data_IF_874131632014
#
_entry.id   IF_874131632014
#
_cell.length_a   1.000
_cell.length_b   1.000
_cell.length_c   1.000
_cell.angle_alpha   90.00
_cell.angle_beta   90.00
_cell.angle_gamma   90.00
#
_symmetry.space_group_name_H-M   'P 1'
#
loop_
_entity.id
_entity.type
_entity.pdbx_description
1 polymer ?
#
# COMPACT_ATOMS: atom_id res chain seq x y z
N UNK A 1 31.63 13.35 -43.45
CA UNK A 1 29.86 12.80 -43.24
C UNK A 1 29.40 11.92 -42.33
N UNK A 2 29.69 10.49 -42.34
CA UNK A 2 29.75 9.40 -41.74
C UNK A 2 29.90 9.69 -40.48
N UNK A 3 30.75 10.08 -40.05
CA UNK A 3 31.19 10.61 -38.40
C UNK A 3 30.47 11.78 -37.81
N UNK A 4 29.53 12.46 -38.19
CA UNK A 4 28.66 13.43 -38.31
C UNK A 4 27.28 12.95 -37.52
N UNK A 5 27.28 12.25 -38.83
CA UNK A 5 25.98 11.06 -38.76
C UNK A 5 25.93 10.49 -37.81
N UNK A 6 26.78 9.94 -37.45
CA UNK A 6 26.86 9.14 -36.04
C UNK A 6 26.79 9.95 -34.36
N UNK A 7 27.60 10.87 -34.77
CA UNK A 7 27.69 11.62 -33.39
C UNK A 7 25.97 12.27 -33.27
N UNK A 8 24.84 13.23 -34.35
CA UNK A 8 24.05 12.85 -34.36
C UNK A 8 23.05 12.58 -33.43
N UNK A 9 23.37 11.12 -34.18
CA UNK A 9 22.33 9.76 -33.83
C UNK A 9 22.51 9.46 -32.39
N UNK A 10 24.04 9.57 -31.71
CA UNK A 10 24.57 9.85 -30.51
C UNK A 10 23.51 10.83 -29.02
N UNK A 11 23.82 11.41 -30.12
CA UNK A 11 23.33 12.79 -29.21
C UNK A 11 21.67 12.72 -28.91
N UNK A 12 21.17 12.15 -30.04
CA UNK A 12 19.35 11.51 -30.21
C UNK A 12 19.49 10.91 -29.31
N UNK A 13 20.07 9.66 -29.05
CA UNK A 13 19.58 8.16 -28.52
C UNK A 13 20.51 8.68 -26.82
N UNK A 14 21.21 10.26 -26.82
CA UNK A 14 21.43 10.39 -25.42
C UNK A 14 20.36 11.15 -24.48
N UNK A 15 19.91 12.38 -25.49
CA UNK A 15 18.87 12.99 -25.31
C UNK A 15 17.53 12.29 -25.13
N UNK A 16 17.03 11.41 -25.62
CA UNK A 16 16.30 10.61 -25.56
C UNK A 16 16.57 9.36 -24.57
N UNK A 17 17.53 9.22 -23.90
CA UNK A 17 17.67 7.82 -22.72
C UNK A 17 17.60 8.83 -21.60
N UNK A 18 18.39 10.03 -21.45
CA UNK A 18 18.09 11.46 -20.30
C UNK A 18 16.69 11.68 -20.18
N UNK A 19 15.80 12.35 -21.51
CA UNK A 19 14.66 12.17 -21.65
C UNK A 19 13.41 11.63 -20.49
N UNK A 20 13.40 9.59 -21.36
CA UNK A 20 12.81 8.92 -20.98
C UNK A 20 13.12 8.25 -19.62
N UNK A 21 14.04 8.59 -18.88
CA UNK A 21 14.55 8.25 -17.80
C UNK A 21 13.57 9.25 -16.24
N UNK A 22 14.16 10.62 -16.88
CA UNK A 22 13.55 11.51 -15.92
C UNK A 22 11.69 11.24 -15.88
N UNK A 23 10.80 11.23 -17.15
CA UNK A 23 9.40 10.45 -17.35
C UNK A 23 8.97 9.25 -16.66
N UNK A 24 9.75 8.44 -16.08
CA UNK A 24 9.43 7.47 -15.67
C UNK A 24 9.70 7.67 -14.26
N UNK A 25 10.74 8.18 -13.94
CA UNK A 25 10.67 8.36 -12.15
C UNK A 25 9.43 9.27 -11.61
N UNK A 26 9.24 10.39 -12.57
CA UNK A 26 7.49 10.81 -11.88
C UNK A 26 6.21 10.18 -12.02
N UNK A 27 6.31 9.19 -13.02
CA UNK A 27 5.24 7.94 -13.05
C UNK A 27 5.07 7.66 -11.87
N UNK A 28 6.61 6.69 -11.29
CA UNK A 28 6.93 5.62 -10.75
C UNK A 28 6.62 6.78 -8.92
N UNK A 29 6.85 8.20 -8.61
CA UNK A 29 6.61 8.79 -7.94
C UNK A 29 4.95 9.19 -7.79
N UNK A 30 4.46 8.90 -8.81
CA UNK A 30 2.66 9.49 -8.97
C UNK A 30 1.94 8.22 -8.91
N UNK A 31 2.90 7.06 -8.94
CA UNK A 31 1.76 5.85 -8.45
C UNK A 31 1.73 5.47 -7.24
N UNK A 32 3.05 5.66 -6.45
CA UNK A 32 3.59 5.20 -5.03
C UNK A 32 2.49 6.81 -4.26
N UNK A 33 2.50 7.74 -4.61
CA UNK A 33 1.49 8.73 -3.84
C UNK A 33 -0.09 8.15 -4.37
N UNK A 34 -0.48 7.56 -5.53
CA UNK A 34 -1.96 7.29 -5.39
C UNK A 34 -1.75 6.27 -4.63
N UNK A 35 -0.85 5.01 -4.28
CA UNK A 35 -1.30 4.20 -3.63
C UNK A 35 -1.38 4.43 -2.13
N UNK A 36 -0.40 5.18 -1.56
CA UNK A 36 -0.78 5.93 0.05
C UNK A 36 -1.83 7.13 -0.09
N UNK A 37 -2.27 7.40 -0.78
CA UNK A 37 -3.72 7.86 -1.00
C UNK A 37 -4.90 7.16 -0.55
N UNK A 38 -5.00 5.83 -1.67
CA UNK A 38 -6.23 5.10 -1.52
C UNK A 38 -5.80 3.97 -0.44
N UNK A 39 -4.42 3.76 0.37
CA UNK A 39 -4.26 2.94 1.68
C UNK A 39 -4.92 3.65 2.77
N UNK A 40 -5.05 4.88 2.64
CA UNK A 40 -5.54 5.77 4.37
C UNK A 40 -4.65 5.82 4.95
N UNK A 41 -4.79 6.30 6.81
CA UNK A 41 -3.88 6.40 7.28
C UNK A 41 -3.07 5.27 7.71
N UNK A 42 -1.52 5.43 7.22
CA UNK A 42 -0.86 3.48 8.00
C UNK A 42 -1.04 3.20 9.32
N UNK A 43 -1.95 4.06 10.66
CA UNK A 43 -1.68 3.47 11.70
C UNK A 43 -3.30 2.96 11.85
N UNK A 44 -2.62 1.38 12.69
CA UNK A 44 -4.04 1.04 13.07
C UNK A 44 -5.49 1.55 13.60
N UNK A 45 -6.41 1.12 12.92
CA UNK A 45 -7.60 1.07 12.98
C UNK A 45 -7.88 1.01 14.55
N UNK A 46 -8.96 2.33 15.53
CA UNK A 46 -8.80 2.40 16.53
C UNK A 46 -10.21 2.02 16.53
N UNK A 47 -10.70 1.09 17.52
CA UNK A 47 -12.30 0.79 17.71
C UNK A 47 -12.57 0.52 19.24
N UNK A 48 -13.81 1.37 19.76
CA UNK A 48 -14.42 1.58 21.20
C UNK A 48 -14.63 -0.10 21.24
N UNK A 49 -14.75 0.01 22.77
CA UNK A 49 -15.44 -1.34 23.61
C UNK A 49 -16.93 -1.55 22.84
N UNK A 50 -17.87 -1.10 22.81
CA UNK A 50 -19.04 -1.25 22.06
C UNK A 50 -18.80 -2.01 20.46
N UNK A 51 -17.82 -1.52 19.37
CA UNK A 51 -17.56 -1.94 18.42
C UNK A 51 -16.64 -3.49 18.62
N UNK A 52 -16.01 -3.54 19.41
CA UNK A 52 -15.13 -4.76 20.10
C UNK A 52 -16.50 -5.76 20.39
N UNK A 53 -17.30 -5.03 21.46
CA UNK A 53 -18.33 -6.59 21.82
C UNK A 53 -19.38 -6.74 20.47
N UNK A 54 -19.83 -5.47 19.36
CA UNK A 54 -20.35 -6.25 18.66
C UNK A 54 -19.63 -6.88 17.66
N UNK A 55 -18.52 -6.97 17.35
CA UNK A 55 -17.54 -7.46 15.96
C UNK A 55 -17.34 -9.14 16.72
N UNK A 56 -16.97 -9.11 18.11
CA UNK A 56 -17.19 -10.53 18.61
C UNK A 56 -18.28 -11.33 19.68
N UNK A 57 -19.64 -10.68 19.01
CA UNK A 57 -20.93 -11.03 19.20
C UNK A 57 -20.76 -11.72 20.90
N UNK A 58 -20.27 -10.23 21.58
CA UNK A 58 -20.43 -10.24 23.12
C UNK A 58 -19.05 -11.30 23.92
N UNK A 59 -17.99 -11.42 22.95
CA UNK A 59 -17.57 -12.49 22.83
C UNK A 59 -17.45 -14.04 23.29
N UNK A 60 -18.30 -14.57 22.26
CA UNK A 60 -19.11 -15.62 22.54
C UNK A 60 -18.27 -17.02 22.51
N UNK A 61 -17.45 -16.50 20.87
CA UNK A 61 -16.79 -17.49 20.48
C UNK A 61 -14.92 -17.37 20.98
N UNK A 62 -14.44 -18.06 22.12
CA UNK A 62 -13.21 -18.13 22.37
C UNK A 62 -12.29 -19.11 20.95
N UNK A 63 -10.99 -18.35 20.81
CA UNK A 63 -10.29 -19.14 19.86
C UNK A 63 -9.12 -19.59 20.78
N UNK A 64 -8.84 -18.63 22.22
CA UNK A 64 -7.32 -19.15 23.14
C UNK A 64 -6.99 -18.48 24.00
N UNK A 65 -6.33 -18.59 24.53
CA UNK A 65 -6.01 -18.10 25.90
C UNK A 65 -4.56 -18.19 26.34
N UNK A 66 -3.94 -17.42 27.33
CA UNK A 66 -2.62 -17.61 27.23
C UNK A 66 -2.22 -16.09 28.71
N UNK A 67 -0.63 -16.37 28.99
CA UNK A 67 -0.92 -14.76 29.56
C UNK A 67 -1.06 -13.69 29.77
N UNK A 68 -1.31 -13.28 28.15
CA UNK A 68 -1.81 -11.77 27.60
C UNK A 68 -3.16 -11.40 28.00
N UNK A 69 -4.26 -12.85 28.17
CA UNK A 69 -5.33 -12.65 27.46
C UNK A 69 -5.86 -13.58 27.03
N UNK A 70 -7.40 -13.97 26.40
CA UNK A 70 -8.22 -14.25 25.81
C UNK A 70 -8.58 -13.99 24.62
N UNK A 71 -8.50 -14.36 23.27
CA UNK A 71 -8.59 -14.46 22.26
C UNK A 71 -9.88 -14.80 21.25
N UNK A 72 -10.86 -13.44 20.89
CA UNK A 72 -12.10 -14.26 20.63
C UNK A 72 -12.45 -13.70 19.32
N UNK A 73 -12.98 -14.81 18.50
CA UNK A 73 -13.79 -14.57 17.21
C UNK A 73 -14.36 -13.41 16.81
N UNK A 74 -14.21 -12.48 15.94
CA UNK A 74 -14.62 -11.34 15.48
C UNK A 74 -14.90 -11.27 13.90
N UNK A 75 -15.89 -10.35 13.51
CA UNK A 75 -16.46 -10.47 12.23
C UNK A 75 -16.48 -8.28 12.04
N UNK A 76 -15.44 -8.03 11.33
CA UNK A 76 -15.49 -6.41 11.05
C UNK A 76 -17.00 -6.16 10.20
N UNK A 77 -17.51 -4.62 10.03
CA UNK A 77 -18.79 -4.71 9.01
C UNK A 77 -18.24 -5.39 7.56
N UNK A 78 -17.08 -4.92 7.15
CA UNK A 78 -16.71 -5.60 5.88
C UNK A 78 -16.93 -7.03 5.15
N UNK A 79 -17.40 -7.26 6.86
CA UNK A 79 -17.32 -9.21 6.45
C UNK A 79 -16.25 -9.85 6.65
N UNK A 80 -15.02 -8.99 6.68
CA UNK A 80 -13.65 -9.50 7.25
C UNK A 80 -13.79 -10.39 8.50
N UNK A 81 -13.25 -11.84 8.62
CA UNK A 81 -13.04 -12.27 10.18
C UNK A 81 -11.70 -11.83 10.87
N UNK A 82 -11.86 -11.65 11.94
CA UNK A 82 -10.24 -10.69 12.51
C UNK A 82 -11.07 -11.97 14.03
N UNK A 83 -9.63 -12.08 14.64
CA UNK A 83 -9.33 -12.56 16.04
C UNK A 83 -8.32 -12.04 17.05
#
# INVERSE_FOLDING_TARGET
ASAIAIGILIFIAFYFRRKFSSYNSTESCLNIETFLRNYGSPSPKRYGYADIKKMTNSFKYKLGQGGYGSVYKGKLLDGRNVA
#
